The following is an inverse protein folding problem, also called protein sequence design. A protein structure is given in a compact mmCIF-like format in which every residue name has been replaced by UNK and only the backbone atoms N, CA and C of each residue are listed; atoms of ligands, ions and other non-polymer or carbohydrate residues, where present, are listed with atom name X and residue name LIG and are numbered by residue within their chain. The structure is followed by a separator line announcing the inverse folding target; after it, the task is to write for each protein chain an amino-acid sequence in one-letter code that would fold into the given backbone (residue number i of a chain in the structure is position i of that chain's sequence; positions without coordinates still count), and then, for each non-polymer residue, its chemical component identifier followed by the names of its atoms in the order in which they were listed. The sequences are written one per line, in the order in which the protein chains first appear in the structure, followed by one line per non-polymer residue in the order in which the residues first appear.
data_IF_259458538482
#
_entry.id   IF_259458538482
#
_cell.length_a   1.000
_cell.length_b   1.000
_cell.length_c   1.000
_cell.angle_alpha   90.00
_cell.angle_beta   90.00
_cell.angle_gamma   90.00
#
_symmetry.space_group_name_H-M   'P 1'
#
loop_
_entity.id
_entity.type
_entity.pdbx_description
1 polymer ?
#
# COMPACT_ATOMS: atom_id res chain seq x y z
N UNK A 1 6.00 5.52 -18.07
CA UNK A 1 4.77 4.80 -17.74
C UNK A 1 3.76 4.92 -17.05
N UNK A 2 2.28 4.44 -16.94
CA UNK A 2 1.26 4.46 -17.25
C UNK A 2 0.89 3.09 -16.11
N UNK A 3 1.18 2.48 -15.37
CA UNK A 3 0.40 1.48 -14.61
C UNK A 3 -0.77 1.33 -14.41
N UNK A 4 -1.60 0.57 -15.72
CA UNK A 4 -3.41 0.89 -15.64
C UNK A 4 -3.87 0.09 -14.35
N UNK A 5 -4.65 0.74 -14.08
CA UNK A 5 -5.42 0.30 -13.16
C UNK A 5 -6.72 -0.05 -13.88
N UNK A 6 -7.85 -1.19 -12.68
CA UNK A 6 -8.82 -1.35 -12.89
C UNK A 6 -10.31 -0.40 -12.68
N UNK A 7 -9.72 0.93 -12.77
CA UNK A 7 -11.00 1.93 -12.60
C UNK A 7 -10.30 3.28 -14.25
N UNK A 8 -8.83 2.55 -14.57
CA UNK A 8 -8.08 3.45 -16.01
C UNK A 8 -7.11 2.91 -16.60
N UNK A 9 -7.90 1.47 -17.13
CA UNK A 9 -7.71 0.76 -17.81
C UNK A 9 -6.50 1.51 -19.04
N UNK A 10 -7.07 2.69 -19.59
CA UNK A 10 -6.13 3.19 -20.29
C UNK A 10 -5.45 4.58 -19.49
N UNK A 11 -4.40 5.13 -20.23
CA UNK A 11 -4.05 6.25 -19.67
C UNK A 11 -4.55 7.30 -20.04
N UNK A 12 -4.42 9.08 -19.43
CA UNK A 12 -5.02 9.72 -19.81
C UNK A 12 -4.66 10.51 -21.24
N UNK A 13 -5.66 10.50 -22.00
CA UNK A 13 -4.89 11.28 -23.67
C UNK A 13 -3.48 11.79 -23.53
N UNK A 14 -3.61 12.56 -23.24
CA UNK A 14 -2.49 13.51 -23.18
C UNK A 14 -1.52 13.44 -22.33
N UNK A 15 -1.21 12.13 -21.63
CA UNK A 15 -0.41 11.71 -20.03
C UNK A 15 0.48 11.18 -21.31
N UNK A 16 2.02 11.11 -21.63
CA UNK A 16 3.08 10.87 -22.28
C UNK A 16 3.81 9.87 -22.07
N UNK A 17 4.22 9.20 -22.18
CA UNK A 17 4.66 7.43 -22.33
C UNK A 17 3.91 6.34 -22.29
N UNK A 18 4.29 5.40 -21.95
CA UNK A 18 3.64 4.01 -22.34
C UNK A 18 2.93 4.06 -21.14
N UNK A 19 1.12 3.24 -21.32
CA UNK A 19 0.74 2.16 -20.33
C UNK A 19 1.01 1.00 -20.57
N UNK A 20 1.42 0.28 -19.44
CA UNK A 20 2.11 -0.86 -18.64
C UNK A 20 0.83 -1.97 -18.08
N UNK A 21 0.36 -2.65 -18.31
CA UNK A 21 0.03 -3.34 -16.91
C UNK A 21 0.92 -3.50 -15.52
N UNK A 22 1.96 -4.10 -16.22
CA UNK A 22 2.72 -4.39 -14.86
C UNK A 22 4.31 -3.62 -15.39
N UNK A 23 5.28 -3.06 -14.36
CA UNK A 23 6.56 -2.53 -14.63
C UNK A 23 7.52 -3.00 -13.91
N UNK A 24 8.57 -4.18 -14.20
CA UNK A 24 9.76 -4.38 -14.06
C UNK A 24 10.97 -3.56 -13.47
N UNK A 25 11.51 -3.21 -12.73
CA UNK A 25 12.51 -2.85 -12.74
C UNK A 25 13.63 -3.13 -11.87
N UNK A 26 14.74 -3.65 -12.39
CA UNK A 26 15.55 -5.03 -11.56
C UNK A 26 14.83 -6.15 -11.09
N UNK A 27 15.08 -5.98 -9.52
CA UNK A 27 14.35 -6.85 -8.86
C UNK A 27 12.82 -6.20 -8.05
N UNK A 28 12.40 -5.08 -8.53
CA UNK A 28 11.24 -4.83 -8.32
C UNK A 28 9.85 -5.42 -9.55
N UNK A 29 8.90 -5.46 -8.87
CA UNK A 29 7.70 -5.26 -9.88
C UNK A 29 6.40 -4.44 -9.27
N UNK A 30 5.88 -3.66 -10.03
CA UNK A 30 5.63 -2.33 -9.88
C UNK A 30 3.78 -2.60 -10.81
N UNK A 31 2.43 -2.48 -9.95
CA UNK A 31 1.15 -3.17 -10.37
C UNK A 31 0.34 -2.51 -9.55
N UNK A 32 -0.45 -1.75 -9.97
CA UNK A 32 -1.95 -1.31 -9.70
C UNK A 32 -2.52 -2.01 -8.63
N UNK A 33 -3.12 -3.25 -8.61
CA UNK A 33 -3.32 -4.11 -7.66
C UNK A 33 -2.58 -5.37 -7.41
N UNK A 34 -2.26 -5.53 -5.64
CA UNK A 34 -1.89 -6.25 -5.21
C UNK A 34 -2.16 -7.59 -5.65
N UNK A 35 -0.88 -8.73 -6.29
CA UNK A 35 -1.28 -10.01 -6.90
C UNK A 35 -1.82 -10.74 -5.53
N UNK A 36 -2.78 -12.28 -5.66
CA UNK A 36 -3.47 -12.95 -5.51
C UNK A 36 -2.20 -13.70 -4.57
N UNK A 37 -1.31 -14.49 -5.15
CA UNK A 37 -0.27 -14.72 -5.50
C UNK A 37 1.34 -14.23 -4.77
N UNK A 38 2.16 -14.66 -3.67
CA UNK A 38 3.42 -14.00 -3.25
C UNK A 38 3.89 -13.69 -4.19
N UNK A 39 4.52 -12.25 -4.48
CA UNK A 39 5.67 -12.19 -5.55
C UNK A 39 6.32 -11.12 -4.71
N UNK A 40 7.67 -12.14 -4.71
CA UNK A 40 8.72 -10.78 -4.49
C UNK A 40 9.31 -9.89 -4.89
N UNK A 41 9.43 -8.71 -4.31
CA UNK A 41 10.17 -7.54 -4.84
C UNK A 41 8.40 -6.43 -5.25
N UNK A 42 6.96 -7.01 -5.04
CA UNK A 42 6.27 -6.27 -5.14
C UNK A 42 5.84 -4.64 -4.69
N UNK A 43 5.45 -3.93 -5.52
CA UNK A 43 4.84 -3.10 -5.13
C UNK A 43 3.72 -2.44 -5.94
N UNK A 44 2.44 -2.62 -4.99
CA UNK A 44 1.24 -2.15 -5.33
C UNK A 44 0.59 -1.15 -4.72
N UNK A 45 -0.71 -0.43 -5.58
CA UNK A 45 -1.48 0.27 -4.95
C UNK A 45 -2.71 -0.37 -4.89
N UNK A 46 -3.80 0.54 -5.19
CA UNK A 46 -5.37 0.12 -5.05
C UNK A 46 -6.06 0.18 -3.89
N UNK A 47 -5.56 -0.78 -2.91
CA UNK A 47 -5.92 -0.96 -1.44
C UNK A 47 -6.11 0.61 -0.60
N UNK A 48 -4.71 1.21 -0.75
CA UNK A 48 -4.82 2.46 -0.08
C UNK A 48 -4.84 1.86 1.47
N UNK A 49 -3.73 1.52 1.89
CA UNK A 49 -3.16 1.17 3.38
C UNK A 49 -3.36 2.34 4.08
N UNK A 50 -4.42 2.21 5.42
CA UNK A 50 -3.73 2.87 6.87
C UNK A 50 -3.80 2.42 7.65
N UNK A 51 -3.04 2.46 8.96
CA UNK A 51 -2.86 2.04 10.24
C UNK A 51 -3.32 2.82 11.58
N UNK A 52 -3.78 2.22 12.18
CA UNK A 52 -4.28 2.88 13.42
C UNK A 52 -3.26 2.11 14.42
N UNK A 53 -3.07 3.55 15.53
CA UNK A 53 -2.21 2.98 16.97
C UNK A 53 -3.32 3.43 17.47
N UNK A 54 -2.92 2.76 19.07
CA UNK A 54 -3.30 3.18 20.46
C UNK A 54 -2.35 3.97 21.64
N UNK A 55 -2.04 4.67 21.92
CA UNK A 55 -0.88 4.67 22.34
C UNK A 55 -1.05 5.90 23.73
N UNK A 56 -1.06 5.29 25.00
CA UNK A 56 -1.48 6.64 25.90
C UNK A 56 -2.80 7.35 25.97
N UNK A 57 -3.38 6.65 25.89
CA UNK A 57 -4.99 6.76 25.86
C UNK A 57 -5.36 7.38 24.43
N UNK A 58 -4.44 7.52 23.40
CA UNK A 58 -5.04 8.60 22.24
C UNK A 58 -4.71 7.48 20.77
N UNK A 59 -5.91 7.16 19.96
CA UNK A 59 -6.13 6.83 19.15
C UNK A 59 -5.96 7.48 18.25
N UNK A 60 -4.54 6.97 16.79
CA UNK A 60 -4.12 7.61 15.82
C UNK A 60 -4.38 6.63 14.69
N UNK A 61 -4.68 6.97 13.72
CA UNK A 61 -5.28 6.87 12.24
C UNK A 61 -4.63 7.40 11.28
N UNK A 62 -3.73 6.90 10.41
CA UNK A 62 -3.10 7.86 9.07
C UNK A 62 -2.65 6.62 7.93
N UNK A 63 -2.81 7.05 6.84
CA UNK A 63 -2.30 6.57 5.76
C UNK A 63 -1.06 5.69 5.96
N UNK A 64 -0.36 4.95 4.99
CA UNK A 64 0.76 4.19 5.53
C UNK A 64 1.11 3.66 4.21
N UNK A 65 2.59 3.17 4.05
CA UNK A 65 2.97 2.32 3.66
C UNK A 65 2.55 0.74 4.13
N UNK A 66 2.25 -0.15 3.78
CA UNK A 66 2.43 -1.75 4.23
C UNK A 66 3.28 -2.63 3.63
N UNK A 67 4.25 -2.65 4.42
CA UNK A 67 4.85 -3.82 3.88
C UNK A 67 5.52 -4.94 4.83
N UNK A 68 6.33 -5.90 4.07
CA UNK A 68 6.78 -7.22 5.34
C UNK A 68 8.30 -7.70 4.83
N UNK A 69 8.85 -6.72 4.18
CA UNK A 69 10.25 -7.27 3.27
C UNK A 69 10.40 -7.91 2.03
N UNK A 70 9.07 -8.58 1.99
CA UNK A 70 8.83 -9.28 0.60
C UNK A 70 8.09 -8.27 -0.58
N UNK A 71 7.07 -7.61 0.03
CA UNK A 71 6.48 -6.81 -0.57
C UNK A 71 5.53 -5.45 -0.22
N UNK A 72 4.94 -4.35 -0.89
CA UNK A 72 4.17 -3.52 -0.53
C UNK A 72 3.38 -3.00 -1.37
N UNK A 73 2.63 -2.33 -0.11
CA UNK A 73 1.25 -1.72 -0.87
C UNK A 73 1.51 -0.07 -0.22
N UNK A 74 1.30 0.59 -1.32
CA UNK A 74 1.37 2.11 -1.17
C UNK A 74 -0.15 2.92 -0.81
N UNK A 75 0.01 3.92 0.12
CA UNK A 75 -1.20 4.51 0.15
C UNK A 75 -1.49 5.29 -1.34
N UNK A 76 -2.72 5.50 -1.16
CA UNK A 76 -3.37 6.80 -2.56
C UNK A 76 -2.32 7.99 -2.19
N UNK A 77 -2.27 8.64 -3.23
CA UNK A 77 -1.14 10.23 -3.52
C UNK A 77 -2.36 10.57 -3.08
N UNK A 78 -3.38 10.82 -3.80
CA UNK A 78 -5.01 11.46 -3.93
C UNK A 78 -5.63 11.92 -2.28
N UNK A 79 -5.74 13.16 -1.97
CA UNK A 79 -6.49 13.25 -0.48
C UNK A 79 -7.80 12.51 -0.50
N UNK A 80 -8.55 12.27 -1.67
CA UNK A 80 -10.13 12.25 -1.61
C UNK A 80 -10.46 10.51 -1.51
N UNK A 81 -9.30 9.37 -1.73
CA UNK A 81 -9.47 8.18 -1.84
C UNK A 81 -9.76 8.08 -0.19
N UNK A 82 -10.81 6.84 -0.39
CA UNK A 82 -10.96 5.45 0.93
C UNK A 82 -9.87 5.30 1.53
N UNK A 83 -9.22 4.75 2.45
CA UNK A 83 -8.22 3.83 3.11
C UNK A 83 -8.62 2.89 4.02
N UNK A 84 -8.01 1.85 3.64
CA UNK A 84 -8.06 0.47 4.00
C UNK A 84 -7.78 0.67 5.80
N UNK A 85 -7.61 -0.37 6.45
CA UNK A 85 -7.05 -0.05 7.64
C UNK A 85 -6.58 -1.44 7.29
N UNK A 86 -5.05 -1.08 7.52
CA UNK A 86 -4.03 -2.98 7.01
C UNK A 86 -4.48 -4.36 7.85
N UNK A 87 -5.61 -4.37 8.78
CA UNK A 87 -5.94 -5.19 9.09
C UNK A 87 -7.33 -5.53 8.80
N UNK A 88 -7.91 -5.27 7.77
CA UNK A 88 -9.05 -5.43 7.13
C UNK A 88 -8.87 -6.47 6.60
N UNK A 89 -10.22 -7.63 5.86
CA UNK A 89 -10.27 -8.44 5.70
C UNK A 89 -9.56 -8.88 4.03
N UNK A 90 -9.45 -7.21 3.32
CA UNK A 90 -8.86 -7.11 1.88
C UNK A 90 -7.56 -7.63 1.82
N UNK A 91 -6.95 -7.38 3.28
CA UNK A 91 -5.37 -7.89 3.30
C UNK A 91 -4.87 -9.06 3.51
N UNK A 92 -5.89 -9.98 4.05
CA UNK A 92 -6.04 -11.34 4.59
C UNK A 92 -4.77 -12.12 3.38
N UNK A 93 -3.95 -12.68 4.04
CA UNK A 93 -2.77 -13.52 2.74
C UNK A 93 -2.00 -12.67 2.46
N UNK A 94 -2.02 -11.15 2.49
CA UNK A 94 -0.93 -10.50 1.63
C UNK A 94 0.30 -10.16 2.03
N UNK A 95 0.18 -10.36 3.84
CA UNK A 95 1.42 -9.99 4.07
C UNK A 95 2.17 -11.48 4.99
N UNK A 96 3.09 -11.67 5.31
CA UNK A 96 3.96 -12.00 6.58
C UNK A 96 3.34 -11.50 7.77
N UNK A 97 2.70 -11.84 8.44
CA UNK A 97 2.50 -11.06 9.50
C UNK A 97 3.43 -10.47 10.91
N UNK A 98 4.41 -11.95 11.04
CA UNK A 98 5.36 -11.60 11.49
C UNK A 98 6.34 -10.48 11.39
N UNK A 99 6.74 -10.15 10.11
CA UNK A 99 7.21 -8.86 9.62
C UNK A 99 6.41 -7.75 9.26
N UNK A 100 5.29 -7.67 9.22
CA UNK A 100 4.25 -6.40 9.11
C UNK A 100 4.83 -5.62 9.63
N UNK A 101 5.24 -4.15 8.67
CA UNK A 101 5.43 -2.91 9.26
C UNK A 101 4.32 -2.52 8.62
N UNK A 102 4.01 -1.04 9.32
CA UNK A 102 2.92 0.00 8.92
C UNK A 102 3.77 1.39 8.81
N UNK A 103 4.68 1.64 7.85
CA UNK A 103 5.36 2.97 7.75
C UNK A 103 3.95 3.93 7.81
N UNK A 104 3.97 4.33 8.75
CA UNK A 104 2.77 5.46 8.46
C UNK A 104 3.18 7.03 8.39
N UNK A 105 2.52 7.79 7.75
CA UNK A 105 2.71 9.34 7.30
C UNK A 105 2.92 9.95 8.27
N UNK A 106 3.70 10.95 8.53
CA UNK A 106 3.58 11.77 9.56
C UNK A 106 3.10 13.25 8.56
N UNK A 107 3.22 14.42 9.37
CA UNK A 107 3.48 15.94 8.65
C UNK A 107 4.99 15.91 7.72
N UNK A 108 5.89 15.65 8.64
CA UNK A 108 7.20 15.81 8.04
C UNK A 108 7.79 14.49 8.13
N UNK A 109 7.29 13.14 8.40
CA UNK A 109 8.56 12.49 8.72
C UNK A 109 7.29 11.23 8.60
N UNK A 110 8.36 9.84 8.14
CA UNK A 110 7.55 8.65 8.25
C UNK A 110 8.02 7.96 9.85
N UNK A 111 6.88 6.61 10.29
CA UNK A 111 6.50 6.16 11.37
C UNK A 111 6.84 4.93 11.29
N UNK A 112 8.09 3.97 11.46
CA UNK A 112 7.93 2.66 11.15
C UNK A 112 7.22 1.89 12.61
N UNK A 113 6.01 1.43 12.12
CA UNK A 113 4.81 0.72 13.23
C UNK A 113 4.91 -0.93 13.06
N UNK A 114 5.75 -1.71 13.95
CA UNK A 114 5.08 -3.18 14.06
C UNK A 114 3.59 -3.53 14.02
N UNK A 115 3.48 -4.66 12.95
CA UNK A 115 2.14 -4.92 12.48
C UNK A 115 1.68 -5.54 14.05
N UNK A 116 2.10 -5.43 15.43
CA UNK A 116 1.94 -6.01 16.92
C UNK A 116 1.43 -5.04 17.50
N UNK A 117 1.78 -3.70 17.08
CA UNK A 117 1.09 -2.63 17.86
C UNK A 117 -0.58 -2.28 17.09
N UNK A 118 -0.35 -2.54 15.65
CA UNK A 118 -1.61 -1.91 14.76
C UNK A 118 -2.97 -2.46 15.91
N UNK A 119 -4.06 -1.99 15.17
CA UNK A 119 -5.31 -2.27 15.69
C UNK A 119 -6.00 -2.38 14.71
N UNK A 120 -7.72 -2.78 14.84
CA UNK A 120 -8.50 -2.57 13.98
C UNK A 120 -8.97 -1.54 13.52
N UNK A 121 -10.04 -1.19 12.44
CA UNK A 121 -10.67 0.26 12.39
C UNK A 121 -11.13 1.09 13.63
#
# INVERSE_FOLDING_TARGET
FWVAGNHDPDAPADLPGETVRELAIGSLVFRHEPSKLRVEGEIAGHLHPCARIVQRGRSVRRRCFAGDGGRMIMPAFGAYTGSLNVLDRAYAGLFRLETLVAYMLGAERIFAISGSMLRPG
#
